data_IF_967697945486
#
_entry.id   IF_967697945486
#
_cell.length_a   1.000
_cell.length_b   1.000
_cell.length_c   1.000
_cell.angle_alpha   90.00
_cell.angle_beta   90.00
_cell.angle_gamma   90.00
#
_symmetry.space_group_name_H-M   'P 1'
#
loop_
_entity.id
_entity.type
_entity.pdbx_description
1 polymer ?
#
# COMPACT_ATOMS: atom_id res chain seq x y z
N UNK A 1 55.89 6.80 -9.93
CA UNK A 1 54.28 7.22 -10.93
C UNK A 1 53.61 5.67 -11.51
N UNK A 2 54.42 4.75 -11.48
CA UNK A 2 53.77 3.81 -12.11
C UNK A 2 53.24 3.01 -10.42
N UNK A 3 54.16 3.08 -9.64
CA UNK A 3 53.28 2.20 -8.20
C UNK A 3 52.26 3.08 -7.83
N UNK A 4 52.02 4.34 -7.86
CA UNK A 4 50.51 5.30 -7.35
C UNK A 4 49.23 4.47 -8.11
N UNK A 5 49.64 4.30 -9.60
CA UNK A 5 48.66 4.02 -10.22
C UNK A 5 48.36 2.30 -10.39
N UNK A 6 49.22 1.58 -10.13
CA UNK A 6 48.84 0.00 -9.72
C UNK A 6 48.09 0.39 -8.28
N UNK A 7 48.38 0.52 -7.20
CA UNK A 7 47.77 1.00 -5.97
C UNK A 7 46.26 1.51 -6.23
N UNK A 8 46.21 2.48 -6.70
CA UNK A 8 44.60 2.99 -7.22
C UNK A 8 44.02 2.24 -8.43
N UNK A 9 44.49 1.46 -8.84
CA UNK A 9 44.45 0.06 -9.63
C UNK A 9 43.79 -1.15 -8.90
N UNK A 10 44.63 -1.16 -8.12
CA UNK A 10 43.98 -2.46 -6.75
C UNK A 10 43.16 -1.83 -6.14
N UNK A 11 42.85 -0.81 -5.56
CA UNK A 11 41.78 -0.14 -4.72
C UNK A 11 40.54 -0.43 -5.69
N UNK A 12 40.47 0.34 -6.44
CA UNK A 12 39.42 0.13 -7.66
C UNK A 12 39.44 -1.72 -7.79
N UNK A 13 39.77 -2.23 -8.07
CA UNK A 13 39.70 -3.56 -8.06
C UNK A 13 39.41 -4.17 -6.94
N UNK A 14 39.71 -3.91 -5.32
CA UNK A 14 38.82 -3.86 -4.68
C UNK A 14 37.29 -4.07 -4.16
N UNK A 15 37.20 -2.66 -4.69
CA UNK A 15 35.92 -2.03 -4.81
C UNK A 15 35.38 -2.79 -5.81
N UNK A 16 35.51 -3.10 -7.05
CA UNK A 16 34.80 -4.11 -7.85
C UNK A 16 34.83 -5.31 -8.05
N UNK A 17 35.13 -6.14 -6.64
CA UNK A 17 35.36 -7.48 -6.06
C UNK A 17 33.81 -7.94 -5.83
N UNK A 18 32.83 -6.99 -5.55
CA UNK A 18 31.67 -7.30 -4.86
C UNK A 18 30.63 -6.79 -5.95
N UNK A 19 29.70 -8.10 -6.74
CA UNK A 19 29.04 -7.07 -8.00
C UNK A 19 27.78 -6.57 -6.65
N UNK A 20 27.50 -7.41 -5.72
CA UNK A 20 26.97 -6.71 -4.67
C UNK A 20 26.83 -4.88 -4.22
N UNK A 21 28.22 -4.62 -4.46
CA UNK A 21 28.47 -3.40 -3.84
C UNK A 21 28.43 -2.28 -4.90
N UNK A 22 29.19 -2.39 -6.46
CA UNK A 22 28.68 -1.85 -7.61
C UNK A 22 27.87 -1.69 -8.09
N UNK A 23 26.12 -2.86 -7.89
CA UNK A 23 25.19 -2.47 -7.79
C UNK A 23 24.38 -1.55 -6.95
N UNK A 24 24.89 -1.93 -5.61
CA UNK A 24 24.71 -1.28 -4.76
C UNK A 24 24.81 0.60 -5.31
N UNK A 25 26.36 1.10 -4.94
CA UNK A 25 26.68 1.78 -5.22
C UNK A 25 26.43 2.61 -6.25
N UNK A 26 25.76 1.67 -7.71
CA UNK A 26 25.13 1.99 -8.72
C UNK A 26 24.06 2.66 -9.17
N UNK A 27 22.95 1.72 -8.00
CA UNK A 27 21.52 2.49 -8.02
C UNK A 27 21.70 3.79 -6.97
N UNK A 28 22.30 3.30 -5.71
CA UNK A 28 22.50 4.75 -5.64
C UNK A 28 22.92 6.20 -5.96
N UNK A 29 24.03 6.13 -6.87
CA UNK A 29 24.00 6.55 -8.06
C UNK A 29 23.11 6.91 -9.06
N UNK A 30 22.36 6.41 -9.13
CA UNK A 30 20.99 6.68 -10.16
C UNK A 30 19.79 7.06 -9.13
N UNK A 31 19.80 6.45 -8.68
CA UNK A 31 19.02 7.03 -7.54
C UNK A 31 19.31 8.32 -7.00
N UNK A 32 20.21 8.83 -6.95
CA UNK A 32 20.38 10.43 -6.82
C UNK A 32 20.20 11.14 -7.70
N UNK A 33 20.82 10.87 -9.10
CA UNK A 33 20.88 11.94 -10.21
C UNK A 33 19.08 11.56 -10.70
N UNK A 34 18.72 10.34 -10.47
CA UNK A 34 17.18 10.35 -10.51
C UNK A 34 16.16 11.05 -10.28
N UNK A 35 16.72 11.12 -8.48
CA UNK A 35 15.89 11.95 -7.49
C UNK A 35 15.93 13.29 -7.68
N UNK A 36 17.18 14.23 -8.06
CA UNK A 36 17.46 15.56 -8.72
C UNK A 36 16.80 15.79 -9.40
N UNK A 37 16.77 15.18 -10.44
CA UNK A 37 15.96 15.61 -11.71
C UNK A 37 14.31 15.54 -11.49
N UNK A 38 13.68 14.44 -10.50
CA UNK A 38 13.00 13.97 -9.90
C UNK A 38 12.38 15.51 -9.33
N UNK A 39 13.01 15.93 -8.48
CA UNK A 39 12.90 17.05 -7.75
C UNK A 39 12.76 18.34 -8.33
N UNK A 40 13.44 18.36 -9.24
CA UNK A 40 13.22 19.61 -10.16
C UNK A 40 12.13 19.58 -11.00
N UNK A 41 11.59 18.52 -11.63
CA UNK A 41 10.54 18.83 -12.73
C UNK A 41 9.02 18.75 -11.14
N UNK A 42 9.15 17.97 -9.77
CA UNK A 42 8.37 17.92 -8.93
C UNK A 42 8.40 19.43 -8.23
N UNK A 43 9.44 20.32 -8.49
CA UNK A 43 9.78 21.49 -7.72
C UNK A 43 8.50 22.22 -7.48
N UNK A 44 8.06 22.18 -6.23
CA UNK A 44 6.71 23.37 -5.88
C UNK A 44 6.97 24.51 -6.37
N UNK A 45 6.15 25.40 -6.82
CA UNK A 45 6.39 26.23 -7.12
C UNK A 45 4.97 27.16 -7.49
N UNK A 46 5.26 28.46 -5.97
CA UNK A 46 3.54 28.61 -5.45
C UNK A 46 3.49 29.68 -6.66
N UNK A 47 2.15 30.46 -6.85
CA UNK A 47 1.68 30.93 -7.81
C UNK A 47 1.52 32.56 -7.57
N UNK A 48 1.25 33.01 -6.08
CA UNK A 48 1.95 34.18 -5.66
C UNK A 48 0.36 35.18 -6.57
N UNK A 49 -0.71 34.78 -6.69
CA UNK A 49 -1.88 35.13 -7.04
C UNK A 49 -2.83 35.23 -5.76
N UNK A 50 -3.79 35.88 -5.59
CA UNK A 50 -4.75 35.48 -4.47
C UNK A 50 -5.70 35.03 -5.42
N UNK A 51 -6.59 33.79 -4.13
CA UNK A 51 -7.31 33.17 -5.04
C UNK A 51 -6.90 31.17 -5.55
N UNK A 52 -5.43 31.59 -6.18
CA UNK A 52 -4.77 30.53 -7.20
C UNK A 52 -3.66 29.98 -5.61
N UNK A 53 -3.53 30.30 -4.77
CA UNK A 53 -2.35 29.90 -4.08
C UNK A 53 -3.00 29.33 -3.20
N UNK A 54 -4.11 29.21 -2.77
CA UNK A 54 -4.57 27.94 -1.59
C UNK A 54 -5.31 26.92 -2.93
N UNK A 55 -5.63 27.10 -4.06
CA UNK A 55 -6.11 26.08 -4.93
C UNK A 55 -4.61 24.99 -5.20
N UNK A 56 -4.11 25.96 -5.83
CA UNK A 56 -2.35 25.21 -6.13
C UNK A 56 -2.01 24.71 -5.36
N UNK A 57 -1.80 25.02 -3.69
CA UNK A 57 -0.60 24.30 -2.62
C UNK A 57 -1.98 23.17 -2.18
N UNK A 58 -3.46 23.15 -1.96
CA UNK A 58 -4.18 22.05 -1.63
C UNK A 58 -3.88 21.13 -2.54
N UNK A 59 -3.88 21.57 -4.13
CA UNK A 59 -4.00 20.50 -4.79
C UNK A 59 -2.63 19.47 -4.92
N UNK A 60 -1.46 20.50 -4.64
CA UNK A 60 -0.11 19.97 -4.09
C UNK A 60 0.38 18.98 -3.11
N UNK A 61 -0.98 19.30 -2.10
CA UNK A 61 -0.35 18.28 -0.95
C UNK A 61 -1.55 16.65 -1.67
N UNK A 62 -2.66 17.31 -2.07
CA UNK A 62 -3.94 16.28 -1.90
C UNK A 62 -3.77 15.44 -3.42
N UNK A 63 -3.65 15.55 -4.47
CA UNK A 63 -3.74 15.01 -5.80
C UNK A 63 -2.21 13.94 -5.48
N UNK A 64 -1.55 14.29 -5.48
CA UNK A 64 -0.42 13.01 -5.23
C UNK A 64 -0.74 12.44 -3.95
N UNK A 65 -1.07 12.60 -3.05
CA UNK A 65 -1.62 11.50 -1.66
C UNK A 65 -3.00 10.88 -2.67
N UNK A 66 -3.90 11.71 -2.89
CA UNK A 66 -4.82 10.29 -3.87
C UNK A 66 -4.69 9.64 -5.02
N UNK A 67 -3.55 10.08 -6.03
CA UNK A 67 -3.08 9.15 -6.45
C UNK A 67 -1.83 7.62 -6.19
N UNK A 68 -1.63 8.20 -4.78
CA UNK A 68 -0.44 7.16 -4.17
C UNK A 68 -1.60 6.26 -3.42
N UNK A 69 -2.59 6.92 -3.06
CA UNK A 69 -4.03 5.99 -2.52
C UNK A 69 -4.59 5.01 -3.49
N UNK A 70 -4.76 5.96 -4.52
CA UNK A 70 -5.26 4.68 -5.51
C UNK A 70 -4.65 3.67 -5.97
N UNK A 71 -3.37 4.02 -6.09
CA UNK A 71 -2.38 2.90 -6.58
C UNK A 71 -2.09 1.86 -5.82
N UNK A 72 -2.01 2.13 -4.08
CA UNK A 72 -2.20 1.40 -2.85
C UNK A 72 -3.62 0.52 -2.88
N UNK A 73 -4.54 1.24 -3.95
CA UNK A 73 -6.02 -0.20 -3.54
C UNK A 73 -5.93 -0.67 -5.33
N UNK A 74 -5.30 -0.22 -6.16
CA UNK A 74 -5.27 -1.26 -7.49
C UNK A 74 -4.16 -2.57 -6.94
N UNK A 75 -2.96 -2.16 -6.28
CA UNK A 75 -1.95 -3.06 -5.96
C UNK A 75 -2.23 -4.17 -4.84
N UNK A 76 -3.32 -3.93 -4.42
CA UNK A 76 -3.75 -4.82 -2.95
C UNK A 76 -4.83 -5.97 -3.54
N UNK A 77 -3.86 -6.78 -3.83
CA UNK A 77 -4.68 -8.49 -3.93
C UNK A 77 -5.97 -8.59 -3.15
N UNK A 78 -6.38 -8.50 -1.73
CA UNK A 78 -7.46 -8.27 -1.26
C UNK A 78 -8.61 -7.61 -1.69
N UNK A 79 -8.53 -6.27 -2.67
CA UNK A 79 -9.74 -5.13 -3.16
C UNK A 79 -10.05 -6.57 -4.23
N UNK A 80 -9.07 -6.94 -4.99
CA UNK A 80 -9.41 -8.03 -5.82
C UNK A 80 -10.32 -9.14 -5.92
N UNK A 81 -9.91 -9.78 -4.56
CA UNK A 81 -10.66 -10.57 -4.01
C UNK A 81 -12.44 -10.22 -3.28
N UNK A 82 -11.84 -9.57 -2.51
CA UNK A 82 -13.41 -8.41 -2.59
C UNK A 82 -14.26 -8.58 -3.64
N UNK A 83 -13.86 -7.96 -4.59
CA UNK A 83 -14.46 -7.34 -5.49
C UNK A 83 -15.16 -8.62 -6.54
N UNK A 84 -14.28 -9.75 -6.51
CA UNK A 84 -14.70 -11.01 -7.29
C UNK A 84 -15.50 -11.52 -6.39
N UNK A 85 -15.59 -11.45 -5.25
CA UNK A 85 -16.64 -12.00 -4.29
C UNK A 85 -18.12 -11.64 -4.18
N UNK A 86 -17.84 -9.96 -4.53
CA UNK A 86 -18.87 -9.41 -4.53
C UNK A 86 -19.58 -9.88 -6.10
N UNK A 87 -18.92 -9.84 -6.56
CA UNK A 87 -19.41 -9.54 -8.49
C UNK A 87 -20.24 -11.86 -8.48
N UNK A 88 -19.38 -12.51 -7.58
CA UNK A 88 -19.93 -13.82 -7.43
C UNK A 88 -21.06 -14.45 -6.67
N UNK A 89 -20.97 -13.74 -5.46
CA UNK A 89 -22.22 -14.52 -4.48
C UNK A 89 -22.61 -13.45 -4.08
N UNK A 90 -22.91 -12.18 -4.57
CA UNK A 90 -23.94 -11.13 -4.67
C UNK A 90 -23.42 -10.51 -2.71
N UNK A 91 -24.09 -9.29 -3.25
CA UNK A 91 -23.92 -8.30 -1.24
C UNK A 91 -23.81 -9.05 -0.25
N UNK A 92 -25.49 -9.97 -0.25
CA UNK A 92 -26.11 -10.76 0.07
C UNK A 92 -25.79 -11.44 0.95
N UNK A 93 -24.07 -12.32 0.97
CA UNK A 93 -23.86 -12.87 1.84
C UNK A 93 -22.29 -12.74 2.90
N UNK A 94 -22.36 -11.44 2.68
CA UNK A 94 -21.44 -10.35 3.36
C UNK A 94 -21.77 -9.96 5.18
N UNK A 95 -21.37 -10.54 5.98
CA UNK A 95 -21.59 -10.44 7.50
C UNK A 95 -21.10 -8.70 7.17
N UNK A 96 -21.86 -7.90 7.66
CA UNK A 96 -21.52 -6.34 7.78
C UNK A 96 -20.20 -6.35 8.31
N UNK A 97 -19.82 -6.66 9.51
CA UNK A 97 -18.62 -6.70 10.42
C UNK A 97 -17.43 -7.59 9.72
N UNK A 98 -17.67 -8.39 8.65
CA UNK A 98 -16.64 -9.24 8.09
C UNK A 98 -16.31 -8.11 7.12
N UNK A 99 -16.72 -7.52 6.34
CA UNK A 99 -16.54 -6.40 5.58
C UNK A 99 -16.20 -4.93 5.70
N UNK A 100 -16.34 -4.43 6.79
CA UNK A 100 -15.85 -3.84 7.51
C UNK A 100 -14.72 -4.06 7.91
N UNK A 101 -14.45 -4.90 8.42
CA UNK A 101 -12.60 -5.49 8.99
C UNK A 101 -12.09 -5.77 7.97
N UNK A 102 -12.39 -5.87 6.24
CA UNK A 102 -11.54 -6.42 5.16
C UNK A 102 -11.86 -5.24 4.64
N UNK A 103 -12.91 -4.07 4.73
CA UNK A 103 -12.26 -2.97 4.43
C UNK A 103 -11.10 -2.30 4.89
N UNK A 104 -11.32 -2.06 6.84
CA UNK A 104 -10.46 -1.30 7.25
C UNK A 104 -8.88 -2.01 6.66
N UNK A 105 -8.90 -3.11 6.59
CA UNK A 105 -7.34 -3.70 6.29
C UNK A 105 -6.97 -3.42 4.78
N UNK A 106 -7.78 -3.56 3.99
CA UNK A 106 -7.11 -2.61 2.30
C UNK A 106 -6.98 -0.92 2.83
N UNK A 107 -7.89 -0.25 3.16
CA UNK A 107 -8.06 0.67 3.39
C UNK A 107 -6.54 1.24 3.96
N UNK A 108 -6.23 0.77 5.17
CA UNK A 108 -5.32 0.82 6.21
C UNK A 108 -3.62 0.35 5.31
N UNK A 109 -4.14 -0.45 4.66
CA UNK A 109 -2.63 -0.81 3.66
C UNK A 109 -2.51 0.43 2.52
N UNK A 110 -3.61 0.75 2.38
CA UNK A 110 -3.55 1.65 1.04
C UNK A 110 -3.34 3.42 1.33
N UNK A 111 -3.78 3.37 2.79
CA UNK A 111 -3.34 4.53 3.29
C UNK A 111 -2.02 4.62 3.79
N UNK A 112 -1.05 3.92 3.97
CA UNK A 112 0.06 4.16 3.94
C UNK A 112 1.00 4.87 3.65
N UNK A 113 1.50 5.12 2.08
CA UNK A 113 1.68 6.04 1.31
C UNK A 113 1.54 7.66 1.25
N UNK A 114 -0.40 7.70 1.15
CA UNK A 114 -0.95 9.30 1.31
C UNK A 114 -0.51 9.62 2.36
N UNK A 115 -0.59 9.06 3.57
CA UNK A 115 -0.48 9.54 5.05
C UNK A 115 1.45 10.34 4.78
N UNK A 116 2.22 9.12 4.51
CA UNK A 116 3.91 9.52 4.78
C UNK A 116 3.85 10.74 3.80
N UNK A 117 3.59 11.11 2.37
CA UNK A 117 3.34 12.12 1.47
C UNK A 117 2.72 13.34 2.16
N UNK A 118 1.54 13.37 3.07
CA UNK A 118 1.05 14.29 3.75
C UNK A 118 1.86 14.71 4.58
N UNK A 119 2.60 13.74 5.29
CA UNK A 119 3.58 14.22 6.82
C UNK A 119 4.73 14.96 6.09
N UNK A 120 5.15 14.44 4.95
CA UNK A 120 6.40 14.89 4.63
C UNK A 120 6.09 16.58 4.27
N UNK A 121 4.92 17.17 3.46
CA UNK A 121 4.15 17.91 2.37
C UNK A 121 4.37 19.38 3.80
N UNK A 122 3.59 18.12 4.49
CA UNK A 122 3.33 19.29 6.09
C UNK A 122 4.84 19.55 6.82
N UNK A 123 5.50 18.80 6.90
CA UNK A 123 7.09 18.84 7.86
C UNK A 123 7.75 19.97 6.27
N UNK A 124 7.85 19.61 5.53
CA UNK A 124 8.41 20.53 4.35
C UNK A 124 7.80 22.40 4.51
N UNK A 125 6.12 22.24 4.69
CA UNK A 125 5.69 23.56 4.93
C UNK A 125 5.67 24.04 3.85
N UNK A 126 6.28 24.22 2.60
CA UNK A 126 6.15 25.22 1.81
C UNK A 126 4.19 25.18 0.77
N UNK A 127 4.33 24.07 0.75
CA UNK A 127 2.52 23.78 0.18
C UNK A 127 1.51 24.16 1.10
N UNK A 128 1.86 24.52 2.40
CA UNK A 128 1.03 24.93 3.38
C UNK A 128 0.93 26.58 3.37
N UNK A 129 2.25 27.15 3.71
CA UNK A 129 2.35 28.45 3.73
C UNK A 129 1.97 29.17 1.89
N UNK A 130 1.97 28.51 0.50
CA UNK A 130 1.55 28.91 -0.27
C UNK A 130 0.40 29.28 -0.23
N UNK A 131 -0.45 28.29 0.36
CA UNK A 131 -2.16 27.60 0.53
C UNK A 131 -2.12 28.73 1.42
N UNK A 132 -1.93 28.93 2.21
CA UNK A 132 -2.65 30.27 3.67
C UNK A 132 -1.87 31.72 3.91
N UNK A 133 -1.10 31.43 2.92
CA UNK A 133 -0.47 32.76 3.35
C UNK A 133 -1.61 34.05 3.04
N UNK A 134 -3.06 33.78 1.58
CA UNK A 134 -3.55 34.86 1.56
C UNK A 134 -4.52 34.99 2.76
N UNK A 135 -4.92 34.03 3.23
CA UNK A 135 -5.51 34.20 4.47
C UNK A 135 -5.65 34.69 5.97
N UNK A 136 -3.76 34.96 5.90
CA UNK A 136 -3.36 36.31 6.99
C UNK A 136 -3.82 37.30 7.41
N UNK A 137 -4.73 37.70 8.54
CA UNK A 137 -5.44 38.67 8.34
C UNK A 137 -4.13 40.02 8.85
N UNK A 138 -3.99 40.97 7.95
CA UNK A 138 -2.95 42.53 8.51
C UNK A 138 -3.31 42.47 9.68
N UNK A 139 -4.34 42.67 10.83
CA UNK A 139 -4.50 43.30 11.24
C UNK A 139 -3.73 42.56 12.20
N UNK A 140 -3.37 41.20 12.05
CA UNK A 140 -3.23 40.39 13.01
C UNK A 140 -1.81 40.69 13.39
N UNK A 141 -0.68 41.44 12.82
CA UNK A 141 0.58 42.16 12.28
C UNK A 141 1.07 43.34 12.62
N UNK A 142 1.71 43.66 13.65
CA UNK A 142 2.27 44.84 14.66
C UNK A 142 2.38 45.60 13.67
N UNK A 143 1.95 46.95 13.37
CA UNK A 143 2.14 48.10 12.42
C UNK A 143 2.41 47.54 11.08
N UNK A 144 1.23 46.99 10.35
CA UNK A 144 1.56 46.76 9.01
C UNK A 144 1.15 47.73 7.94
N UNK A 145 1.42 48.01 6.86
CA UNK A 145 1.42 49.53 6.26
C UNK A 145 0.02 49.63 5.71
N UNK A 146 -0.44 50.55 5.88
CA UNK A 146 -2.40 50.68 5.62
C UNK A 146 -2.36 50.62 4.37
N UNK A 147 -1.18 51.09 3.36
CA UNK A 147 -1.42 51.25 2.00
C UNK A 147 -0.99 50.09 1.39
N UNK A 148 -0.84 48.95 1.78
CA UNK A 148 -0.73 47.61 0.85
C UNK A 148 -2.24 46.76 1.42
N UNK A 149 -3.25 46.58 0.64
CA UNK A 149 -3.83 45.29 0.86
C UNK A 149 -3.87 43.87 1.52
N UNK A 150 -5.17 43.35 1.46
CA UNK A 150 -4.51 42.02 1.69
C UNK A 150 -4.14 40.91 0.79
N UNK A 151 -4.03 41.64 -0.36
CA UNK A 151 -3.87 40.61 -1.37
C UNK A 151 -2.35 40.77 -1.57
N UNK A 152 -1.57 41.36 -0.71
CA UNK A 152 -0.23 41.43 -1.03
C UNK A 152 1.02 40.19 -0.21
N UNK A 153 -0.25 39.84 0.92
CA UNK A 153 0.34 38.56 1.73
C UNK A 153 0.30 37.13 0.66
N UNK A 154 -0.65 37.21 -0.61
CA UNK A 154 -0.79 36.20 -1.40
C UNK A 154 0.41 35.91 -2.23
N UNK A 155 1.50 37.34 -2.32
CA UNK A 155 2.94 36.97 -2.49
C UNK A 155 3.99 36.81 -1.71
N UNK A 156 4.10 36.86 -0.03
CA UNK A 156 4.99 36.52 0.64
C UNK A 156 5.67 35.18 0.24
N UNK A 157 4.89 34.08 -0.28
CA UNK A 157 5.87 32.85 -0.60
C UNK A 157 6.95 33.11 -1.70
N UNK A 158 6.75 34.16 -2.58
CA UNK A 158 7.62 34.03 -3.99
C UNK A 158 8.78 35.35 -3.48
N UNK A 159 9.16 35.53 -2.57
CA UNK A 159 10.43 36.20 -2.57
C UNK A 159 10.26 37.75 -3.18
N UNK A 160 9.18 38.15 -3.99
CA UNK A 160 9.28 38.92 -4.74
C UNK A 160 8.40 40.33 -4.24
N UNK A 161 8.50 40.68 -3.00
CA UNK A 161 7.87 41.29 -1.86
C UNK A 161 9.22 42.87 -1.47
N UNK A 162 8.57 44.10 -1.81
CA UNK A 162 9.16 45.14 -1.44
C UNK A 162 10.14 45.17 -0.74
N UNK A 163 11.24 46.02 -0.10
CA UNK A 163 12.18 45.83 1.41
C UNK A 163 11.48 45.94 2.42
N UNK A 164 10.22 46.65 2.70
CA UNK A 164 9.70 47.52 3.57
C UNK A 164 8.49 46.68 4.16
N UNK A 165 8.35 45.30 3.61
CA UNK A 165 7.38 44.03 3.86
C UNK A 165 8.09 42.90 3.93
N UNK A 166 9.20 42.93 3.81
CA UNK A 166 10.35 41.55 4.08
C UNK A 166 10.15 40.60 5.55
N UNK A 167 10.04 42.22 6.63
CA UNK A 167 10.04 41.77 7.72
C UNK A 167 8.87 41.24 8.27
N UNK A 168 7.85 41.60 7.45
CA UNK A 168 6.39 40.76 7.80
C UNK A 168 6.06 39.50 7.11
N UNK A 169 6.75 39.66 5.75
CA UNK A 169 6.46 38.05 5.31
C UNK A 169 7.57 37.44 5.67
N UNK A 170 9.00 37.56 6.21
CA UNK A 170 9.71 36.59 7.15
C UNK A 170 8.47 36.22 8.78
N UNK A 171 8.01 37.07 9.32
CA UNK A 171 7.23 36.70 10.43
C UNK A 171 5.83 36.01 9.93
N UNK A 172 5.00 36.05 8.76
CA UNK A 172 4.44 35.43 8.50
C UNK A 172 4.55 34.01 8.11
N UNK A 173 5.61 34.08 7.53
CA UNK A 173 6.20 32.18 6.70
C UNK A 173 6.64 31.70 8.09
N UNK A 174 7.40 32.37 8.91
CA UNK A 174 7.33 31.56 10.00
C UNK A 174 6.66 31.33 11.19
N UNK A 175 5.37 31.96 11.15
CA UNK A 175 4.01 31.61 11.69
C UNK A 175 3.83 30.23 10.88
N UNK A 176 3.34 30.35 9.61
CA UNK A 176 2.68 29.79 8.76
C UNK A 176 3.47 27.93 8.61
N UNK A 177 4.67 28.09 8.97
CA UNK A 177 5.96 27.15 8.94
C UNK A 177 5.50 26.39 10.49
N UNK A 178 5.42 27.02 11.21
CA UNK A 178 5.15 26.35 12.79
C UNK A 178 3.98 25.76 12.47
N UNK A 179 2.97 26.22 11.84
CA UNK A 179 1.51 25.80 11.88
C UNK A 179 1.31 24.60 11.19
N UNK A 180 2.33 24.73 10.03
CA UNK A 180 2.12 23.41 9.12
C UNK A 180 2.96 21.98 9.41
N UNK A 181 4.32 22.39 10.49
CA UNK A 181 4.75 21.30 11.38
C UNK A 181 4.64 21.21 12.35
N UNK A 182 3.57 21.90 13.42
CA UNK A 182 2.31 21.38 14.09
C UNK A 182 1.77 20.73 13.67
N UNK A 183 1.22 20.70 12.75
CA UNK A 183 -0.38 19.58 11.88
C UNK A 183 0.92 18.52 11.41
N UNK A 184 2.04 18.38 10.75
CA UNK A 184 2.20 17.37 10.28
C UNK A 184 2.66 16.49 11.74
N UNK A 185 3.24 17.12 12.73
CA UNK A 185 3.96 16.08 14.20
C UNK A 185 2.39 15.57 14.93
N UNK A 186 1.45 16.53 14.75
CA UNK A 186 0.16 16.24 15.39
C UNK A 186 -0.34 14.90 13.93
N UNK A 187 -0.29 15.00 12.93
CA UNK A 187 -0.72 14.18 12.43
C UNK A 187 -0.27 12.91 12.40
N UNK A 188 1.56 12.85 13.03
CA UNK A 188 2.45 11.43 13.04
C UNK A 188 1.81 10.92 13.92
N UNK A 189 1.50 11.56 15.57
CA UNK A 189 1.08 11.58 16.94
C UNK A 189 -0.23 10.50 16.51
N UNK A 190 -1.55 10.87 15.86
CA UNK A 190 -2.42 10.52 16.20
C UNK A 190 -2.48 9.09 14.75
N UNK A 191 -1.57 9.19 13.90
CA UNK A 191 -1.62 7.78 13.11
C UNK A 191 -0.74 6.96 13.97
N UNK A 192 0.56 6.99 14.64
CA UNK A 192 0.52 6.09 15.36
C UNK A 192 0.00 5.39 16.59
N UNK A 193 -1.00 6.27 17.13
CA UNK A 193 -2.13 6.04 18.25
C UNK A 193 -3.42 5.14 17.77
N UNK A 194 -3.86 5.63 16.59
CA UNK A 194 -4.30 4.57 15.39
C UNK A 194 -3.98 3.66 14.86
N UNK A 195 -2.93 3.39 14.95
CA UNK A 195 -2.02 2.05 14.61
C UNK A 195 -1.70 1.22 15.88
N UNK A 196 -1.49 2.05 17.12
CA UNK A 196 -1.68 1.14 18.10
C UNK A 196 -2.61 0.47 18.66
N UNK A 197 -3.82 1.37 18.48
CA UNK A 197 -5.30 0.89 19.13
C UNK A 197 -5.65 -0.13 18.33
N UNK A 198 -5.25 -0.14 16.74
CA UNK A 198 -6.32 -0.84 15.72
C UNK A 198 -5.12 -2.25 16.08
N UNK A 199 -4.25 -2.55 16.29
CA UNK A 199 -3.43 -3.45 16.45
C UNK A 199 -4.05 -3.91 18.18
N UNK A 200 -4.01 -3.32 18.92
CA UNK A 200 -4.78 -3.84 20.46
C UNK A 200 -6.06 -4.60 20.42
N UNK A 201 -6.93 -3.18 19.28
CA UNK A 201 -8.17 -4.13 19.50
C UNK A 201 -8.18 -5.61 18.43
N UNK A 202 -7.26 -5.57 17.51
CA UNK A 202 -7.16 -6.89 16.79
C UNK A 202 -6.55 -7.56 18.06
N UNK A 203 -5.39 -7.94 18.36
CA UNK A 203 -5.13 -9.20 19.55
C UNK A 203 -6.75 -9.01 20.29
N UNK A 204 -7.31 -8.23 21.13
CA UNK A 204 -8.29 -8.11 21.93
C UNK A 204 -9.57 -9.14 21.36
N UNK A 205 -9.68 -8.84 20.29
CA UNK A 205 -10.77 -8.83 19.37
C UNK A 205 -10.70 -10.11 18.62
N UNK A 206 -9.62 -10.68 18.86
CA UNK A 206 -9.09 -12.01 17.73
C UNK A 206 -9.97 -13.23 18.31
N UNK A 207 -10.45 -14.27 18.03
CA UNK A 207 -10.96 -15.16 18.66
C UNK A 207 -9.69 -16.53 18.78
N UNK A 208 -8.59 -16.62 18.26
CA UNK A 208 -7.59 -17.50 17.98
C UNK A 208 -6.30 -16.22 18.97
N UNK A 209 -5.90 -17.62 19.42
CA UNK A 209 -4.45 -17.49 20.22
C UNK A 209 -3.39 -17.25 19.18
N UNK A 210 -2.64 -16.08 19.86
CA UNK A 210 -1.42 -15.64 19.02
C UNK A 210 -0.65 -16.51 17.95
N UNK A 211 -0.68 -17.73 19.00
CA UNK A 211 0.07 -19.12 18.00
C UNK A 211 -0.42 -19.38 16.90
N UNK A 212 -2.06 -19.51 17.01
CA UNK A 212 -2.65 -19.85 16.46
C UNK A 212 -2.76 -19.48 15.29
N UNK A 213 -3.01 -17.68 15.38
CA UNK A 213 -2.80 -17.02 14.06
C UNK A 213 -1.51 -16.91 13.12
N UNK A 214 -0.48 -17.07 14.03
CA UNK A 214 0.78 -17.41 13.25
C UNK A 214 0.73 -18.57 12.47
N UNK A 215 0.30 -19.86 12.96
CA UNK A 215 0.41 -20.95 12.47
C UNK A 215 -0.80 -20.97 10.85
N UNK A 216 -1.87 -20.07 11.06
CA UNK A 216 -3.00 -19.84 10.04
C UNK A 216 -2.19 -19.10 8.91
N UNK A 217 -1.25 -17.95 9.19
CA UNK A 217 -1.07 -17.01 8.24
C UNK A 217 0.44 -18.30 7.90
N UNK A 218 1.07 -19.29 8.18
CA UNK A 218 2.06 -20.21 8.00
C UNK A 218 1.16 -21.19 6.86
N UNK A 219 0.12 -21.61 6.96
CA UNK A 219 -0.38 -22.61 5.96
C UNK A 219 -1.03 -21.68 5.28
N UNK A 220 -1.88 -20.76 5.22
CA UNK A 220 -2.11 -19.65 3.86
C UNK A 220 -0.64 -19.43 3.00
N UNK A 221 0.34 -19.19 3.57
CA UNK A 221 1.48 -18.74 2.56
C UNK A 221 2.04 -20.24 2.04
N UNK A 222 1.85 -21.12 2.09
CA UNK A 222 1.94 -22.83 2.19
C UNK A 222 1.40 -23.27 1.14
N UNK A 223 0.10 -22.89 1.62
CA UNK A 223 -1.08 -23.48 0.68
C UNK A 223 -1.08 -22.50 -0.82
N UNK A 224 -0.67 -21.85 -0.61
CA UNK A 224 -0.68 -20.35 -1.72
C UNK A 224 0.43 -20.46 -2.60
N UNK A 225 1.68 -21.34 -2.52
CA UNK A 225 2.85 -21.51 -2.81
C UNK A 225 2.61 -22.73 -3.34
N UNK A 226 2.11 -23.93 -3.22
CA UNK A 226 1.85 -24.91 -3.02
C UNK A 226 0.91 -24.85 -4.66
N UNK A 227 0.22 -24.89 -4.30
CA UNK A 227 -1.15 -23.98 -5.16
C UNK A 227 -0.62 -23.80 -6.38
N UNK A 228 -0.25 -22.56 -6.66
CA UNK A 228 0.65 -21.85 -7.84
C UNK A 228 1.12 -22.79 -8.43
N UNK A 229 2.37 -23.54 -7.81
CA UNK A 229 3.63 -24.60 -8.29
C UNK A 229 2.61 -25.72 -9.20
N UNK A 230 1.37 -26.29 -8.37
CA UNK A 230 0.88 -27.21 -8.83
C UNK A 230 0.05 -27.17 -10.58
N UNK A 231 -0.56 -25.56 -9.78
CA UNK A 231 -1.61 -25.08 -10.72
C UNK A 231 -0.76 -24.93 -12.26
N UNK A 232 0.62 -24.25 -11.86
CA UNK A 232 1.23 -23.99 -13.42
C UNK A 232 1.88 -25.70 -13.90
N UNK A 233 2.41 -26.48 -13.02
CA UNK A 233 2.38 -27.99 -13.51
C UNK A 233 1.40 -28.53 -14.33
N UNK A 234 0.37 -28.38 -13.48
CA UNK A 234 -1.08 -29.31 -14.59
C UNK A 234 -1.75 -28.34 -15.93
N UNK A 235 -1.57 -27.16 -15.21
CA UNK A 235 -1.83 -26.75 -17.26
C UNK A 235 -1.07 -26.68 -17.77
N UNK A 236 0.10 -27.18 -18.04
CA UNK A 236 1.39 -27.59 -18.91
C UNK A 236 1.48 -29.01 -19.29
N UNK A 237 0.48 -29.99 -18.50
CA UNK A 237 0.48 -30.90 -18.76
C UNK A 237 -1.01 -30.88 -19.82
N UNK A 238 -1.90 -30.46 -19.08
CA UNK A 238 -3.15 -29.84 -20.18
C UNK A 238 -2.99 -29.75 -21.65
N UNK A 239 -2.04 -28.72 -21.12
CA UNK A 239 -1.78 -27.94 -22.77
C UNK A 239 -0.94 -28.90 -23.79
N UNK A 240 0.04 -29.43 -23.26
CA UNK A 240 0.41 -30.64 -23.86
C UNK A 240 -0.29 -31.75 -24.34
N UNK A 241 -0.98 -32.37 -23.47
CA UNK A 241 -2.35 -33.44 -24.11
C UNK A 241 -2.90 -33.14 -25.44
N UNK A 242 -3.81 -31.52 -25.18
CA UNK A 242 -4.58 -30.99 -26.28
C UNK A 242 -3.85 -30.82 -27.94
N UNK A 243 -2.02 -29.97 -27.67
CA UNK A 243 -1.19 -29.99 -28.57
C UNK A 243 -0.93 -31.31 -29.21
N UNK A 244 -0.60 -32.40 -28.14
CA UNK A 244 -0.73 -33.58 -28.40
C UNK A 244 -1.93 -34.04 -29.82
N UNK A 245 -2.86 -33.90 -29.04
CA UNK A 245 -4.18 -34.57 -29.59
C UNK A 245 -4.85 -33.71 -31.39
N UNK A 246 -4.07 -32.41 -31.10
CA UNK A 246 -4.12 -31.47 -32.63
C UNK A 246 -3.22 -32.32 -33.46
N UNK A 247 -1.30 -31.93 -32.69
CA UNK A 247 -0.65 -32.05 -33.78
C UNK A 247 0.19 -33.75 -34.28
N UNK A 248 -0.60 -34.54 -33.59
CA UNK A 248 -0.34 -36.15 -33.31
C UNK A 248 1.51 -36.35 -32.00
N UNK A 249 1.63 -35.19 -31.66
CA UNK A 249 3.32 -35.20 -30.91
C UNK A 249 3.40 -34.17 -30.43
N UNK A 250 4.07 -33.93 -28.96
CA UNK A 250 4.46 -32.63 -28.68
C UNK A 250 5.76 -32.90 -28.55
N UNK A 251 6.92 -31.50 -28.78
CA UNK A 251 8.12 -31.65 -28.21
C UNK A 251 8.49 -31.05 -27.20
N UNK A 252 8.77 -31.72 -26.09
CA UNK A 252 8.59 -31.67 -24.62
C UNK A 252 10.31 -32.37 -23.59
N UNK A 253 10.95 -31.00 -23.62
CA UNK A 253 12.14 -31.30 -22.59
C UNK A 253 11.98 -32.85 -21.69
N UNK A 254 13.47 -32.89 -21.32
CA UNK A 254 13.28 -34.14 -20.53
C UNK A 254 12.71 -34.21 -19.10
N UNK A 255 12.67 -32.87 -18.15
CA UNK A 255 12.08 -32.66 -17.02
C UNK A 255 10.56 -32.27 -17.48
N UNK A 256 9.85 -31.80 -18.79
CA UNK A 256 8.55 -32.22 -18.98
C UNK A 256 7.60 -33.54 -19.13
N UNK A 257 8.57 -34.06 -19.70
CA UNK A 257 8.15 -35.81 -19.81
C UNK A 257 7.84 -36.45 -18.42
N UNK A 258 8.90 -36.31 -17.61
CA UNK A 258 8.51 -36.65 -16.41
C UNK A 258 7.51 -36.65 -15.68
N UNK A 259 7.38 -35.04 -16.21
CA UNK A 259 5.76 -34.72 -15.22
C UNK A 259 5.15 -34.99 -15.64
N UNK A 260 5.25 -35.11 -16.93
CA UNK A 260 3.21 -35.57 -17.83
C UNK A 260 2.95 -37.07 -17.69
N UNK A 261 4.67 -37.87 -17.38
CA UNK A 261 4.42 -39.16 -16.78
C UNK A 261 3.98 -40.09 -15.53
N UNK A 262 4.42 -38.66 -14.50
CA UNK A 262 4.35 -38.46 -13.17
C UNK A 262 3.32 -38.29 -12.79
N UNK A 263 2.39 -37.21 -13.34
CA UNK A 263 1.12 -36.96 -13.22
C UNK A 263 -0.13 -36.99 -14.42
N UNK A 264 -0.53 -37.67 -14.29
CA UNK A 264 -1.78 -38.49 -15.47
C UNK A 264 -3.41 -37.53 -15.08
N UNK A 265 -3.37 -36.59 -16.13
CA UNK A 265 -4.35 -35.67 -15.92
C UNK A 265 -5.74 -36.04 -16.94
N UNK A 266 -6.65 -36.69 -15.90
CA UNK A 266 -8.03 -36.88 -16.92
C UNK A 266 -8.81 -35.90 -16.82
N UNK A 267 -8.74 -34.84 -16.42
CA UNK A 267 -10.01 -33.59 -17.02
C UNK A 267 -9.88 -32.10 -15.98
N UNK A 268 -10.36 -31.18 -16.24
CA UNK A 268 -10.44 -30.09 -15.63
C UNK A 268 -11.28 -29.74 -14.30
N UNK A 269 -10.91 -29.70 -13.49
CA UNK A 269 -12.24 -28.95 -12.26
C UNK A 269 -13.06 -28.28 -13.04
N UNK A 270 -14.09 -28.31 -12.55
CA UNK A 270 -15.04 -27.83 -13.10
C UNK A 270 -15.37 -25.94 -12.56
N UNK A 271 -15.74 -25.04 -13.15
CA UNK A 271 -16.24 -23.37 -12.89
C UNK A 271 -16.87 -23.49 -11.38
N UNK A 272 -17.81 -24.44 -10.73
CA UNK A 272 -18.26 -24.33 -9.46
C UNK A 272 -16.87 -24.68 -8.18
N UNK A 273 -16.25 -25.68 -8.77
CA UNK A 273 -15.21 -26.52 -7.75
C UNK A 273 -14.46 -24.71 -7.36
N UNK A 274 -14.12 -24.19 -8.58
CA UNK A 274 -13.22 -22.77 -8.47
C UNK A 274 -13.84 -21.68 -7.77
N UNK A 275 -14.93 -21.90 -7.94
CA UNK A 275 -15.77 -20.63 -6.84
C UNK A 275 -15.82 -21.33 -5.96
N UNK A 276 -15.82 -22.48 -5.66
CA UNK A 276 -16.32 -22.85 -3.73
C UNK A 276 -14.94 -22.62 -3.60
N UNK A 277 -13.46 -22.35 -3.57
CA UNK A 277 -12.32 -22.88 -2.82
C UNK A 277 -11.63 -20.90 -3.20
N UNK A 278 -12.51 -20.28 -3.73
CA UNK A 278 -12.10 -18.66 -4.08
C UNK A 278 -12.59 -17.94 -3.32
N UNK A 279 -12.24 -17.03 -2.38
CA UNK A 279 -12.75 -15.77 -1.89
C UNK A 279 -12.12 -15.75 -0.58
N UNK A 280 -12.77 -14.52 0.47
CA UNK A 280 -12.18 -14.62 1.58
C UNK A 280 -12.71 -15.71 2.65
N UNK A 281 -11.36 -16.26 3.65
CA UNK A 281 -12.24 -17.13 4.48
C UNK A 281 -11.97 -16.43 5.86
N UNK A 282 -12.97 -16.52 6.61
CA UNK A 282 -13.09 -16.20 8.09
C UNK A 282 -12.88 -16.97 8.51
N UNK A 283 -12.06 -17.20 9.91
CA UNK A 283 -11.96 -18.71 10.25
C UNK A 283 -13.15 -19.04 11.59
N UNK A 284 -13.17 -20.36 10.92
CA UNK A 284 -14.72 -21.08 11.48
C UNK A 284 -13.70 -22.67 11.75
N UNK A 285 -14.73 -23.21 13.00
CA UNK A 285 -14.08 -24.58 13.45
C UNK A 285 -15.23 -25.50 13.02
N UNK A 286 -15.11 -27.10 12.88
CA UNK A 286 -16.20 -27.60 12.67
C UNK A 286 -15.66 -29.13 13.77
N UNK A 287 -16.57 -29.01 14.64
CA UNK A 287 -16.73 -29.78 15.61
C UNK A 287 -15.45 -29.76 16.16
N UNK A 288 -15.35 -28.67 16.37
CA UNK A 288 -14.01 -28.35 17.50
C UNK A 288 -12.83 -28.54 16.63
N UNK A 289 -12.68 -28.89 15.25
CA UNK A 289 -11.53 -28.54 14.21
C UNK A 289 -11.64 -27.32 13.82
N UNK A 290 -10.22 -27.15 13.46
CA UNK A 290 -9.62 -25.40 12.74
C UNK A 290 -9.99 -25.60 11.26
N UNK A 291 -10.84 -24.90 10.87
CA UNK A 291 -10.38 -24.83 9.56
C UNK A 291 -9.95 -23.82 9.00
N UNK A 292 -8.80 -24.14 7.98
CA UNK A 292 -7.88 -22.64 7.72
C UNK A 292 -7.76 -21.79 6.56
N UNK A 293 -8.97 -22.52 5.55
CA UNK A 293 -8.93 -21.82 4.20
C UNK A 293 -10.22 -22.49 3.46
N UNK A 294 -10.59 -21.61 2.60
CA UNK A 294 -12.08 -21.86 1.60
C UNK A 294 -11.59 -23.58 1.16
N UNK A 295 -10.12 -23.91 0.54
CA UNK A 295 -9.90 -24.79 0.04
C UNK A 295 -9.70 -26.14 1.19
N UNK A 296 -9.50 -26.05 2.09
CA UNK A 296 -9.45 -27.12 3.67
C UNK A 296 -10.53 -27.05 3.45
N UNK A 297 -11.73 -26.58 3.63
CA UNK A 297 -12.86 -26.49 4.05
C UNK A 297 -13.62 -27.56 2.98
N UNK A 298 -13.35 -27.45 1.50
CA UNK A 298 -13.81 -27.80 0.55
C UNK A 298 -13.52 -29.42 0.42
N UNK A 299 -12.25 -29.44 0.82
CA UNK A 299 -11.27 -30.61 0.42
C UNK A 299 -11.41 -31.63 2.15
N UNK A 300 -12.55 -31.08 3.25
CA UNK A 300 -13.14 -31.77 4.45
C UNK A 300 -14.58 -31.98 3.99
N UNK A 301 -14.86 -31.58 2.69
CA UNK A 301 -16.41 -31.85 2.26
C UNK A 301 -17.54 -31.32 3.33
N UNK A 302 -17.07 -30.05 4.09
CA UNK A 302 -17.84 -29.64 4.62
C UNK A 302 -19.18 -28.60 3.95
N UNK A 303 -19.79 -29.17 3.45
CA UNK A 303 -21.01 -28.64 2.72
C UNK A 303 -21.74 -27.23 3.12
N UNK A 304 -21.74 -25.95 2.51
CA UNK A 304 -22.59 -24.96 2.79
C UNK A 304 -24.01 -25.45 3.15
N UNK A 305 -24.26 -25.31 4.38
CA UNK A 305 -25.76 -25.20 4.68
C UNK A 305 -25.63 -23.64 4.50
N UNK A 306 -26.54 -22.89 3.49
CA UNK A 306 -27.51 -21.92 3.56
C UNK A 306 -28.34 -22.00 4.76
N UNK A 307 -28.87 -20.81 5.43
CA UNK A 307 -29.03 -20.56 6.41
C UNK A 307 -29.96 -21.49 7.05
N UNK A 308 -29.64 -22.66 7.69
CA UNK A 308 -30.49 -23.05 9.09
C UNK A 308 -30.06 -22.73 10.35
N UNK A 309 -31.01 -22.01 10.86
CA UNK A 309 -30.63 -21.99 12.46
C UNK A 309 -30.78 -23.30 13.43
N UNK A 310 -29.16 -23.39 13.25
CA UNK A 310 -29.01 -24.18 14.66
C UNK A 310 -27.90 -24.48 14.60
N UNK A 311 -26.59 -23.61 15.70
CA UNK A 311 -25.40 -23.95 15.76
C UNK A 311 -25.73 -23.37 17.19
N UNK A 312 -25.94 -24.41 18.25
CA UNK A 312 -26.53 -24.02 19.33
C UNK A 312 -24.81 -23.03 20.04
N UNK A 313 -25.60 -21.90 20.84
CA UNK A 313 -25.33 -21.85 22.27
C UNK A 313 -23.28 -22.19 22.59
N UNK A 314 -22.51 -20.68 22.43
CA UNK A 314 -22.27 -20.22 23.38
C UNK A 314 -22.33 -19.06 23.99
N UNK A 315 -23.53 -18.85 24.93
CA UNK A 315 -23.98 -17.81 26.00
C UNK A 315 -23.86 -18.68 27.24
N UNK A 316 -22.99 -18.63 27.90
CA UNK A 316 -22.83 -18.78 29.11
C UNK A 316 -21.21 -18.00 29.44
N UNK A 317 -21.68 -16.49 29.87
CA UNK A 317 -21.13 -16.02 31.05
C UNK A 317 -21.15 -15.04 31.23
N UNK A 318 -22.02 -14.06 31.88
CA UNK A 318 -22.53 -12.97 32.48
C UNK A 318 -23.71 -13.48 33.04
N UNK A 319 -23.85 -13.72 34.43
CA UNK A 319 -24.73 -13.34 35.30
C UNK A 319 -23.70 -12.39 35.97
#
# INVERSE_FOLDING_TARGET
MAALIAENFRFLSLFFKSKDVMIFNGLVALGTVGSEELFSVVAFNCPCSPARNYIYGLAAIGVPALALFLIGVIWNNHTWNLVAECHKRGIKNFSAAATFLLFGSIMGRAAVAPVTWSVISLLRGEAYICALSEFVKPSSLDKFPAEYGPDVLARFPCKDVPANLTKFRDEVTRRLRYESQLFGWLLIGIVAVLIFLTKCLKHCCSPLSYRQEAYWAQYRSNEDKLFRRTAEVHSRILAAKNVKQFFGFVALDKEEKELVQEFPVEGVQPSPQWNAITGVYIYRENKGFPLYSRLHKWAKGVEGNGPSPEGHEMLFLAS
#
